data_IF_512502901858
#
_entry.id   IF_512502901858
#
_cell.length_a   1.000
_cell.length_b   1.000
_cell.length_c   1.000
_cell.angle_alpha   90.00
_cell.angle_beta   90.00
_cell.angle_gamma   90.00
#
_symmetry.space_group_name_H-M   'P 1'
#
loop_
_entity.id
_entity.type
_entity.pdbx_description
1 polymer ?
#
# COMPACT_ATOMS: atom_id res chain seq x y z
N UNK A 1 -10.02 -8.80 -5.80
CA UNK A 1 -10.94 -8.06 -4.83
C UNK A 1 -11.22 -8.99 -3.41
N UNK A 2 -12.21 -10.03 -4.11
CA UNK A 2 -12.53 -10.88 -2.98
C UNK A 2 -11.88 -11.45 -2.13
N UNK A 3 -10.54 -11.84 -2.60
CA UNK A 3 -9.59 -12.25 -1.87
C UNK A 3 -8.18 -11.54 -1.17
N UNK A 4 -7.96 -10.10 -1.13
CA UNK A 4 -7.07 -9.14 -1.25
C UNK A 4 -7.82 -9.09 0.47
N UNK A 5 -8.68 -8.48 0.49
CA UNK A 5 -9.79 -8.22 2.04
C UNK A 5 -9.74 -9.25 3.03
N UNK A 6 -9.97 -10.24 2.44
CA UNK A 6 -9.82 -11.62 3.19
C UNK A 6 -8.28 -11.65 3.97
N UNK A 7 -7.26 -11.54 2.74
CA UNK A 7 -5.51 -11.97 3.26
C UNK A 7 -5.43 -10.71 4.00
N UNK A 8 -5.57 -9.86 3.94
CA UNK A 8 -5.61 -8.65 4.98
C UNK A 8 -6.15 -9.00 6.26
N UNK A 9 -7.56 -9.31 6.74
CA UNK A 9 -8.39 -9.62 7.81
C UNK A 9 -7.69 -10.78 8.60
N UNK A 10 -6.82 -11.87 7.48
CA UNK A 10 -6.23 -12.95 8.13
C UNK A 10 -5.17 -12.24 8.60
N UNK A 11 -3.71 -11.39 8.10
CA UNK A 11 -2.60 -10.58 8.94
C UNK A 11 -3.55 -9.80 10.43
N UNK A 12 -4.98 -9.41 10.01
CA UNK A 12 -5.58 -8.65 10.95
C UNK A 12 -6.05 -9.48 12.54
N UNK A 13 -6.41 -10.97 12.30
CA UNK A 13 -6.04 -12.13 13.06
C UNK A 13 -4.60 -12.24 13.86
N UNK A 14 -3.86 -12.17 13.79
CA UNK A 14 -2.24 -12.36 14.21
C UNK A 14 -2.07 -11.25 15.10
N UNK A 15 -2.74 -9.81 14.90
CA UNK A 15 -2.94 -9.43 16.07
C UNK A 15 -3.31 -9.51 17.76
N UNK A 16 -2.36 -9.35 18.39
CA UNK A 16 -2.89 -10.29 19.95
C UNK A 16 -3.05 -9.16 20.68
N UNK A 17 -3.42 -8.32 20.67
CA UNK A 17 -3.74 -7.02 21.63
C UNK A 17 -4.91 -6.61 20.74
N UNK A 18 -5.88 -7.17 21.01
CA UNK A 18 -7.15 -6.77 20.92
C UNK A 18 -8.41 -5.83 20.75
N UNK A 19 -7.62 -4.84 21.67
CA UNK A 19 -8.03 -3.12 21.35
C UNK A 19 -7.80 -3.09 19.57
N UNK A 20 -6.54 -2.89 19.78
CA UNK A 20 -5.56 -2.78 18.98
C UNK A 20 -6.44 -3.21 17.57
N UNK A 21 -6.38 -4.54 17.72
CA UNK A 21 -6.87 -5.51 16.47
C UNK A 21 -8.42 -5.37 16.03
N UNK A 22 -8.80 -4.98 16.73
CA UNK A 22 -10.66 -4.14 16.85
C UNK A 22 -10.33 -2.96 16.27
N UNK A 23 -9.19 -2.08 16.62
CA UNK A 23 -9.38 -0.77 16.10
C UNK A 23 -9.17 -0.44 14.92
N UNK A 24 -7.95 -1.63 13.90
CA UNK A 24 -7.42 -1.58 12.61
C UNK A 24 -8.54 -2.14 11.61
N UNK A 25 -9.61 -3.35 12.15
CA UNK A 25 -10.50 -3.25 11.89
C UNK A 25 -11.58 -2.59 11.21
N UNK A 26 -12.11 -1.84 12.43
CA UNK A 26 -12.86 -0.27 12.47
C UNK A 26 -12.67 0.23 11.16
N UNK A 27 -11.43 0.37 11.33
CA UNK A 27 -10.95 1.88 10.49
C UNK A 27 -10.59 1.37 9.33
N UNK A 28 -9.95 0.08 9.14
CA UNK A 28 -9.94 -0.42 7.31
C UNK A 28 -11.29 -0.80 6.80
N UNK A 29 -12.30 -1.00 7.83
CA UNK A 29 -13.58 -1.00 7.04
C UNK A 29 -14.32 -0.25 6.58
N UNK A 30 -14.06 0.60 7.26
CA UNK A 30 -15.25 2.28 7.50
C UNK A 30 -13.88 3.21 8.20
N UNK A 31 -13.32 3.67 6.90
CA UNK A 31 -12.26 4.62 7.08
C UNK A 31 -12.26 6.39 7.27
N UNK A 32 -13.83 6.09 8.03
CA UNK A 32 -14.31 7.39 8.40
C UNK A 32 -13.28 8.79 8.92
N UNK A 33 -13.33 9.87 7.57
CA UNK A 33 -12.61 10.88 8.77
C UNK A 33 -13.79 11.94 9.77
N UNK A 34 -13.38 12.98 9.74
CA UNK A 34 -14.26 14.30 10.84
C UNK A 34 -14.82 15.26 9.52
N UNK A 35 -14.34 15.29 8.26
CA UNK A 35 -14.56 16.03 7.41
C UNK A 35 -15.90 15.23 6.32
N UNK A 36 -17.35 15.76 5.96
CA UNK A 36 -17.58 15.45 4.65
C UNK A 36 -17.24 15.43 3.56
N UNK A 37 -16.50 14.67 3.13
CA UNK A 37 -15.46 14.52 1.89
C UNK A 37 -16.08 13.14 1.08
N UNK A 38 -16.37 13.32 -0.32
CA UNK A 38 -16.35 12.09 -0.84
C UNK A 38 -14.99 10.89 -0.85
N UNK A 39 -14.96 9.70 -1.05
CA UNK A 39 -14.09 9.25 -0.61
C UNK A 39 -14.14 7.67 -2.40
N UNK A 40 -13.16 7.35 -3.17
CA UNK A 40 -13.23 6.18 -3.39
C UNK A 40 -13.24 4.92 -2.98
N UNK A 41 -14.06 3.84 -2.90
CA UNK A 41 -14.52 3.05 -2.49
C UNK A 41 -12.84 1.86 -2.07
N UNK A 42 -12.67 1.71 -0.72
CA UNK A 42 -10.75 1.06 -0.56
C UNK A 42 -10.76 0.15 -1.66
N UNK A 43 -11.55 -1.10 -2.10
CA UNK A 43 -11.26 -2.09 -2.71
C UNK A 43 -11.56 -1.14 -4.66
N UNK A 44 -11.74 -0.24 -4.75
CA UNK A 44 -11.37 0.45 -5.70
C UNK A 44 -10.44 1.64 -5.91
N UNK A 45 -9.90 1.67 -4.65
CA UNK A 45 -8.89 2.62 -5.12
C UNK A 45 -7.38 2.17 -5.35
N UNK A 46 -6.44 3.49 -5.72
CA UNK A 46 -5.47 3.06 -6.39
C UNK A 46 -4.17 3.21 -5.30
N UNK A 47 -2.76 2.90 -4.94
CA UNK A 47 -2.03 2.87 -4.02
C UNK A 47 -1.46 4.28 -4.55
N UNK A 48 -1.13 4.61 -6.08
CA UNK A 48 -0.89 5.49 -6.66
C UNK A 48 -1.39 6.50 -7.94
N UNK A 49 -1.37 7.29 -7.52
CA UNK A 49 -2.00 8.48 -9.19
C UNK A 49 -1.19 8.13 -10.35
N UNK A 50 0.05 7.97 -10.64
CA UNK A 50 1.18 8.14 -11.79
C UNK A 50 1.99 6.66 -11.56
N UNK A 51 2.55 5.58 -10.50
CA UNK A 51 3.65 5.39 -10.54
C UNK A 51 3.18 3.43 -9.93
N UNK A 52 3.37 3.31 -9.21
CA UNK A 52 2.90 1.98 -8.57
C UNK A 52 1.15 1.80 -8.16
N UNK A 53 0.99 0.72 -8.62
CA UNK A 53 -0.20 0.50 -8.18
C UNK A 53 -1.45 1.57 -8.84
N UNK A 54 -1.04 2.07 -9.81
CA UNK A 54 -2.04 3.16 -10.95
C UNK A 54 -3.11 2.70 -11.43
N UNK A 55 -4.15 1.51 -10.72
CA UNK A 55 -4.91 1.65 -11.59
C UNK A 55 -6.26 1.03 -10.45
N UNK A 56 -7.10 0.77 -10.67
CA UNK A 56 -8.36 0.06 -10.01
C UNK A 56 -8.38 -0.84 -9.05
N UNK A 57 -8.42 -1.23 -7.38
CA UNK A 57 -7.69 -1.93 -6.98
C UNK A 57 -6.72 -1.91 -6.18
N UNK A 58 -5.68 -1.38 -6.89
CA UNK A 58 -4.24 -0.86 -6.37
C UNK A 58 -4.25 -1.19 -4.70
N UNK A 59 -4.63 -0.46 -4.30
CA UNK A 59 -4.34 0.17 -2.86
C UNK A 59 -4.51 -1.40 -1.98
N UNK A 60 -5.46 -2.27 -2.21
CA UNK A 60 -5.48 -3.01 -1.64
C UNK A 60 -4.63 -4.51 -1.98
N UNK A 61 -4.21 -4.35 -3.31
CA UNK A 61 -3.03 -5.50 -3.41
C UNK A 61 -1.54 -5.05 -2.64
N UNK A 62 -1.13 -3.43 -2.81
CA UNK A 62 -0.27 -2.84 -2.36
C UNK A 62 -0.40 -3.40 -0.92
N UNK A 63 -1.72 -3.30 0.08
CA UNK A 63 -1.52 -3.15 1.27
C UNK A 63 -1.44 -4.86 1.66
N UNK A 64 -1.83 -5.81 1.10
CA UNK A 64 -1.22 -7.49 0.73
C UNK A 64 0.39 -7.62 0.50
N UNK A 65 0.99 -6.98 0.34
CA UNK A 65 2.59 -7.02 -0.48
C UNK A 65 2.91 -7.05 0.69
N UNK A 66 2.81 -5.09 1.32
CA UNK A 66 3.75 -4.41 2.12
C UNK A 66 3.94 -4.91 3.57
N UNK A 67 1.87 -5.77 3.81
CA UNK A 67 1.88 -6.66 5.43
C UNK A 67 2.57 -7.82 5.38
N UNK A 68 2.86 -8.36 3.96
CA UNK A 68 3.70 -10.01 3.71
C UNK A 68 5.07 -9.56 3.87
N UNK A 69 5.69 -8.47 3.23
CA UNK A 69 6.74 -7.92 3.13
C UNK A 69 7.04 -7.45 4.66
N UNK A 70 6.44 -6.94 5.18
CA UNK A 70 6.26 -6.60 6.58
C UNK A 70 7.07 -7.61 7.47
N UNK A 71 6.10 -8.54 7.58
CA UNK A 71 6.00 -10.08 8.78
C UNK A 71 7.17 -10.73 8.03
N UNK A 72 7.48 -10.91 7.01
CA UNK A 72 8.50 -11.59 6.63
C UNK A 72 9.87 -10.97 7.35
N UNK A 73 9.69 -9.50 7.15
CA UNK A 73 11.18 -8.83 7.50
C UNK A 73 11.22 -8.74 9.22
N UNK A 74 10.22 -9.25 9.98
CA UNK A 74 9.85 -9.20 11.38
C UNK A 74 10.50 -10.55 11.53
N UNK A 75 10.92 -11.68 11.06
CA UNK A 75 11.47 -12.77 11.00
C UNK A 75 12.38 -12.42 10.64
N UNK A 76 13.25 -12.25 9.90
CA UNK A 76 14.65 -11.65 9.64
C UNK A 76 15.29 -10.85 10.35
N UNK A 77 14.91 -9.87 11.66
CA UNK A 77 15.41 -9.23 12.67
C UNK A 77 15.18 -9.84 13.42
N UNK A 78 14.07 -10.74 14.13
CA UNK A 78 14.09 -11.96 15.34
C UNK A 78 14.97 -12.91 15.29
N UNK A 79 15.26 -13.85 13.96
CA UNK A 79 15.83 -14.64 13.80
C UNK A 79 17.02 -14.99 13.44
N UNK A 80 17.58 -13.56 12.66
CA UNK A 80 18.85 -13.70 11.85
C UNK A 80 19.53 -12.51 12.93
N UNK A 81 19.25 -11.12 13.16
CA UNK A 81 19.52 -10.32 14.12
C UNK A 81 19.56 -10.11 15.70
N UNK A 82 18.84 -11.18 15.80
CA UNK A 82 18.00 -11.22 17.15
C UNK A 82 17.26 -9.79 17.90
N UNK A 83 17.08 -9.03 16.88
CA UNK A 83 16.11 -7.84 17.62
C UNK A 83 14.50 -8.73 17.73
N UNK A 84 14.24 -7.68 18.96
CA UNK A 84 12.83 -7.65 19.37
C UNK A 84 11.97 -6.64 18.64
N UNK A 85 10.93 -6.93 18.38
CA UNK A 85 10.14 -6.21 16.98
C UNK A 85 8.79 -6.56 17.87
N UNK A 86 7.78 -5.79 17.91
CA UNK A 86 6.40 -5.68 18.15
C UNK A 86 5.53 -6.11 17.08
N UNK A 87 5.61 -7.08 16.68
CA UNK A 87 4.99 -8.08 15.33
C UNK A 87 3.08 -7.04 15.45
N UNK A 88 2.49 -6.34 16.04
CA UNK A 88 1.29 -6.30 16.41
C UNK A 88 1.65 -4.99 15.69
N UNK A 89 1.88 -4.07 16.25
CA UNK A 89 2.45 -2.73 15.23
C UNK A 89 2.91 -2.75 14.32
N UNK A 90 3.67 -3.69 13.60
CA UNK A 90 3.92 -3.65 12.28
C UNK A 90 2.82 -4.24 11.56
N UNK A 91 2.16 -4.75 12.14
CA UNK A 91 0.73 -5.44 10.97
C UNK A 91 -0.03 -4.69 10.99
N UNK A 92 -0.50 -3.69 11.67
CA UNK A 92 -1.57 -2.52 12.66
C UNK A 92 -0.86 -1.15 11.21
N UNK A 93 0.40 -0.95 11.56
CA UNK A 93 1.12 -0.01 10.81
C UNK A 93 0.86 -0.22 8.68
N UNK A 94 1.48 -1.63 8.64
CA UNK A 94 1.17 -1.89 7.67
C UNK A 94 0.19 -1.93 6.84
N UNK A 95 -0.99 -2.72 7.53
CA UNK A 95 -2.36 -2.65 7.01
C UNK A 95 -3.35 -1.41 7.05
N UNK A 96 -2.59 -0.63 7.75
CA UNK A 96 -3.10 1.25 7.98
C UNK A 96 -2.79 2.62 7.24
N UNK A 97 -1.51 1.86 6.79
CA UNK A 97 -0.45 2.90 6.22
C UNK A 97 -1.38 4.21 5.20
N UNK A 98 -1.90 3.11 4.25
CA UNK A 98 -2.36 4.20 2.66
C UNK A 98 -3.65 3.85 2.73
N UNK A 99 -4.19 4.07 4.05
CA UNK A 99 -5.89 3.52 4.29
C UNK A 99 -6.70 5.02 3.88
N UNK A 100 -6.10 6.10 3.90
CA UNK A 100 -6.29 7.49 3.40
C UNK A 100 -6.16 7.70 2.07
N UNK A 101 -5.67 7.14 1.66
CA UNK A 101 -5.32 7.47 0.14
C UNK A 101 -7.37 7.28 -0.74
N UNK A 102 -7.85 6.42 -0.12
CA UNK A 102 -9.06 6.86 -0.67
C UNK A 102 -9.68 8.25 -0.46
N UNK A 103 -9.36 9.30 0.16
CA UNK A 103 -9.87 10.01 0.23
C UNK A 103 -9.25 11.57 -0.41
N UNK A 104 -8.07 11.08 -0.90
CA UNK A 104 -6.82 12.15 -1.69
C UNK A 104 -6.64 11.97 -3.00
N UNK A 105 -7.36 11.01 -3.76
CA UNK A 105 -7.74 10.65 -4.39
C UNK A 105 -8.82 10.58 -5.62
N UNK A 106 -8.78 10.43 -6.52
CA UNK A 106 -10.08 10.77 -7.24
C UNK A 106 -9.77 10.67 -8.94
N UNK A 107 -11.06 9.63 -9.38
CA UNK A 107 -11.07 9.24 -10.29
C UNK A 107 -11.56 10.26 -11.52
N UNK A 108 -10.33 10.46 -13.01
CA UNK A 108 -11.09 11.33 -13.70
C UNK A 108 -11.44 10.87 -14.72
N UNK A 109 -12.66 11.93 -15.43
CA UNK A 109 -13.14 11.41 -16.77
C UNK A 109 -12.28 10.35 -18.03
N UNK A 110 -11.08 11.00 -18.56
CA UNK A 110 -10.24 10.64 -19.13
C UNK A 110 -9.67 8.83 -18.67
N UNK A 111 -10.00 8.51 -17.08
CA UNK A 111 -9.87 7.15 -16.41
C UNK A 111 -8.05 7.07 -15.62
N UNK A 112 -7.66 8.18 -15.79
CA UNK A 112 -6.29 8.26 -14.78
C UNK A 112 -6.75 8.96 -13.48
N UNK A 113 -6.21 8.56 -12.51
CA UNK A 113 -6.20 8.77 -10.80
C UNK A 113 -5.49 10.06 -10.85
N UNK A 114 -6.25 11.25 -10.25
CA UNK A 114 -5.03 12.93 -10.02
C UNK A 114 -5.79 12.80 -8.28
N UNK A 115 -5.28 13.87 -7.52
CA UNK A 115 -5.57 14.33 -6.24
C UNK A 115 -6.88 14.34 -6.55
N UNK A 116 -7.63 14.58 -5.16
CA UNK A 116 -9.13 15.05 -5.22
C UNK A 116 -8.86 15.94 -4.79
N UNK A 117 -10.29 17.18 -4.84
CA UNK A 117 -10.42 18.25 -3.70
C UNK A 117 -9.68 18.33 -2.65
N UNK A 118 -9.58 16.84 -1.78
CA UNK A 118 -9.40 17.09 -0.55
C UNK A 118 -7.39 17.12 -0.24
N UNK A 119 -7.15 15.92 -1.38
CA UNK A 119 -5.63 15.75 -1.67
C UNK A 119 -5.30 16.67 -2.32
N UNK A 120 -5.46 17.87 -2.80
CA UNK A 120 -4.71 19.10 -3.59
C UNK A 120 -4.59 19.79 -1.51
N UNK A 121 -4.80 19.75 -0.52
CA UNK A 121 -4.91 20.00 0.35
C UNK A 121 -3.89 19.69 1.56
N UNK A 122 -4.31 18.22 1.86
CA UNK A 122 -4.01 17.68 2.65
C UNK A 122 -3.13 15.78 2.53
N UNK A 123 -2.11 15.73 2.79
CA UNK A 123 -1.90 14.31 2.41
C UNK A 123 -2.24 13.23 2.79
N UNK A 124 -2.02 11.77 2.64
CA UNK A 124 -2.94 10.61 3.41
C UNK A 124 -1.36 10.66 4.30
N UNK A 125 -0.79 10.68 4.80
CA UNK A 125 -0.27 10.57 5.79
C UNK A 125 -0.38 11.40 7.17
N UNK A 126 -1.20 12.50 7.14
CA UNK A 126 -1.14 13.64 7.67
C UNK A 126 -2.78 13.70 8.20
N UNK A 127 -3.41 12.91 7.12
CA UNK A 127 -4.55 12.55 7.46
C UNK A 127 -5.09 11.12 8.32
N UNK A 128 -3.71 10.48 7.77
CA UNK A 128 -3.88 9.10 8.56
C UNK A 128 -3.39 9.24 10.44
N UNK A 129 -2.60 9.88 10.32
CA UNK A 129 -1.97 10.52 11.85
C UNK A 129 -3.05 11.46 12.44
N UNK A 130 -3.66 12.13 12.15
CA UNK A 130 -4.73 12.83 12.88
C UNK A 130 -6.12 11.94 13.59
N UNK A 131 -6.18 10.87 12.22
CA UNK A 131 -6.97 9.80 12.43
C UNK A 131 -6.99 8.87 13.84
N UNK A 132 -5.62 8.45 13.27
CA UNK A 132 -5.39 7.13 14.78
C UNK A 132 -4.69 7.85 15.99
N UNK A 133 -4.20 9.41 15.89
CA UNK A 133 -4.67 10.02 17.18
C UNK A 133 -6.09 10.55 17.70
N UNK A 134 -7.21 10.78 16.90
CA UNK A 134 -8.45 10.99 17.55
C UNK A 134 -8.97 9.60 18.12
N UNK A 135 -8.62 8.39 17.06
CA UNK A 135 -9.32 7.06 17.79
C UNK A 135 -7.92 6.48 18.66
N UNK A 136 -7.28 7.10 19.43
CA UNK A 136 -6.38 6.84 20.16
C UNK A 136 -5.73 5.77 20.10
N UNK A 137 -5.14 5.25 18.72
CA UNK A 137 -3.95 4.37 18.67
C UNK A 137 -2.48 4.53 19.46
N UNK A 138 -2.13 3.64 19.80
CA UNK A 138 -0.62 3.52 20.20
C UNK A 138 0.55 4.37 19.55
N UNK A 139 1.09 5.07 20.11
CA UNK A 139 2.28 6.22 19.55
C UNK A 139 3.03 5.51 18.36
N UNK A 140 3.12 4.56 18.78
CA UNK A 140 3.92 3.39 17.83
C UNK A 140 3.29 3.45 16.59
N UNK A 141 2.19 3.50 16.28
CA UNK A 141 1.55 2.96 15.12
C UNK A 141 1.02 4.61 14.35
N UNK A 142 1.34 5.42 14.98
CA UNK A 142 0.67 7.08 14.67
C UNK A 142 2.67 7.12 14.04
N UNK A 143 3.73 6.82 14.59
CA UNK A 143 4.92 6.96 13.63
C UNK A 143 5.24 6.34 12.67
N UNK A 144 4.83 4.76 12.39
CA UNK A 144 4.58 4.69 11.65
C UNK A 144 3.99 5.24 10.22
N UNK A 145 2.84 5.85 11.06
CA UNK A 145 1.85 6.40 9.69
C UNK A 145 2.48 7.65 9.25
N UNK A 146 2.86 7.97 10.14
CA UNK A 146 3.82 9.64 10.03
C UNK A 146 5.27 9.48 8.82
N UNK A 147 5.87 8.18 9.05
CA UNK A 147 7.14 7.73 9.00
C UNK A 147 7.27 6.85 7.93
N UNK A 148 6.42 5.85 7.29
CA UNK A 148 6.76 4.92 6.26
C UNK A 148 7.08 5.30 5.01
N UNK A 149 7.07 6.38 4.25
CA UNK A 149 7.76 6.97 3.22
C UNK A 149 9.16 7.31 3.27
N UNK A 150 9.98 6.83 4.89
CA UNK A 150 11.34 7.19 4.54
C UNK A 150 11.75 8.64 4.93
N UNK A 151 12.71 9.31 3.64
CA UNK A 151 13.11 10.40 3.98
C UNK A 151 11.90 11.40 3.00
N UNK A 152 11.03 10.69 2.71
CA UNK A 152 9.62 11.21 2.10
C UNK A 152 8.91 12.15 3.46
N UNK A 153 8.79 11.44 4.35
CA UNK A 153 7.98 11.59 5.34
C UNK A 153 8.19 12.72 6.13
N UNK A 154 7.08 13.55 7.04
CA UNK A 154 7.52 14.72 7.96
C UNK A 154 8.34 14.36 9.08
N UNK A 155 8.45 13.06 8.96
CA UNK A 155 9.63 12.51 10.18
C UNK A 155 10.34 11.18 9.90
N UNK A 156 11.27 10.98 9.92
CA UNK A 156 12.11 9.72 9.59
C UNK A 156 11.76 8.53 10.52
N UNK A 157 11.41 7.69 10.08
CA UNK A 157 11.65 6.06 11.03
C UNK A 157 12.84 6.22 11.63
N UNK A 158 12.52 6.07 13.21
CA UNK A 158 13.02 6.12 14.02
C UNK A 158 13.03 4.51 15.03
N UNK A 159 11.81 3.71 15.31
CA UNK A 159 11.84 2.44 15.97
C UNK A 159 12.03 1.39 15.07
N UNK A 160 12.19 -0.01 15.01
CA UNK A 160 12.21 -0.96 14.38
C UNK A 160 10.80 -1.35 13.20
N UNK A 161 9.82 -1.76 13.87
CA UNK A 161 8.58 -1.23 13.58
C UNK A 161 8.70 -0.30 12.42
N UNK A 162 8.59 1.16 12.36
CA UNK A 162 8.52 2.15 11.50
C UNK A 162 9.37 1.55 10.14
N UNK A 163 10.60 0.97 10.34
CA UNK A 163 11.76 0.95 9.81
C UNK A 163 11.49 -0.58 8.76
N UNK A 164 10.78 -0.92 9.31
CA UNK A 164 10.29 -2.44 9.03
C UNK A 164 9.57 -2.30 7.66
N UNK A 165 8.61 -1.46 8.43
CA UNK A 165 7.34 -1.02 7.39
C UNK A 165 7.47 -0.10 6.31
N UNK A 166 8.15 0.64 6.42
CA UNK A 166 9.00 1.70 5.58
C UNK A 166 9.82 1.06 4.46
N UNK A 167 10.78 -0.25 4.82
CA UNK A 167 11.64 -0.59 3.74
C UNK A 167 10.25 -1.78 3.27
N UNK A 168 9.29 -2.11 3.67
CA UNK A 168 8.07 -3.08 2.99
C UNK A 168 7.54 -2.34 1.82
N UNK A 169 6.80 -1.00 2.41
CA UNK A 169 6.29 -0.16 1.23
C UNK A 169 7.56 0.57 0.05
N UNK A 170 8.53 0.77 0.40
CA UNK A 170 9.61 0.96 -0.76
C UNK A 170 10.15 -0.15 -1.53
N UNK A 171 10.09 -1.06 -0.82
CA UNK A 171 10.60 -2.46 -1.69
C UNK A 171 9.32 -2.53 -2.73
N UNK A 172 7.70 -3.31 -2.21
CA UNK A 172 6.68 -2.99 -3.04
C UNK A 172 6.74 -1.99 -3.90
N UNK A 173 6.36 -0.74 -3.84
CA UNK A 173 6.05 0.56 -4.38
C UNK A 173 7.36 0.24 -5.85
N UNK A 174 8.61 -0.21 -6.03
CA UNK A 174 9.78 0.40 -6.61
C UNK A 174 9.68 -1.21 -7.63
N UNK A 175 9.13 -2.70 -6.68
CA UNK A 175 8.91 -3.46 -7.60
C UNK A 175 8.03 -3.53 -9.00
N UNK A 176 7.08 -3.27 -8.03
CA UNK A 176 5.79 -3.24 -8.67
C UNK A 176 6.17 -1.94 -10.00
N UNK A 177 6.78 -0.60 -9.82
CA UNK A 177 7.02 0.18 -10.66
C UNK A 177 7.79 -0.27 -11.77
N UNK A 178 8.95 -1.14 -11.14
CA UNK A 178 9.73 -1.49 -12.61
C UNK A 178 9.16 -2.41 -12.90
N UNK A 179 8.16 -3.20 -12.51
CA UNK A 179 7.65 -4.27 -13.36
C UNK A 179 6.34 -4.04 -14.55
N UNK A 180 6.11 -2.99 -14.18
CA UNK A 180 4.81 -2.02 -14.95
C UNK A 180 5.62 -1.14 -16.26
N UNK A 181 6.87 -1.05 -15.73
CA UNK A 181 7.79 -0.01 -16.90
C UNK A 181 8.57 -1.84 -17.65
N UNK A 182 8.58 -2.33 -17.13
CA UNK A 182 9.35 -3.54 -17.89
C UNK A 182 8.18 -4.08 -19.17
N UNK A 183 7.11 -4.13 -19.04
CA UNK A 183 6.36 -5.06 -19.67
C UNK A 183 5.46 -3.54 -20.25
N UNK A 184 5.32 -2.76 -19.86
CA UNK A 184 4.99 -1.49 -20.85
C UNK A 184 5.73 -1.38 -22.08
N UNK A 185 7.36 -1.54 -21.69
CA UNK A 185 8.36 -1.45 -22.69
C UNK A 185 8.08 -2.47 -23.82
N UNK A 186 7.84 -4.09 -22.79
CA UNK A 186 7.80 -4.89 -23.87
C UNK A 186 6.73 -4.97 -24.88
N UNK A 187 5.15 -4.54 -24.11
CA UNK A 187 4.06 -4.39 -24.94
C UNK A 187 4.44 -3.33 -26.34
N UNK A 188 5.09 -2.42 -25.94
CA UNK A 188 5.66 -1.20 -26.71
C UNK A 188 6.14 -1.44 -27.91
N UNK A 189 7.46 -2.50 -27.50
CA UNK A 189 8.36 -3.25 -28.53
C UNK A 189 7.72 -4.55 -29.30
N UNK A 190 6.52 -4.65 -29.24
CA UNK A 190 5.87 -5.89 -29.57
C UNK A 190 4.77 -5.35 -30.62
N UNK A 191 3.62 -4.50 -29.74
CA UNK A 191 2.56 -3.97 -30.43
C UNK A 191 2.24 -2.62 -30.78
N UNK A 192 3.62 -1.79 -30.82
CA UNK A 192 3.90 -0.69 -31.01
C UNK A 192 2.46 0.33 -30.59
N UNK A 193 1.66 0.16 -29.39
CA UNK A 193 1.17 0.68 -28.98
C UNK A 193 1.45 1.26 -26.95
N UNK A 194 1.48 2.29 -26.82
CA UNK A 194 0.96 2.40 -25.37
C UNK A 194 -0.04 2.10 -24.31
N UNK A 195 0.25 1.01 -23.42
CA UNK A 195 -0.58 0.18 -22.70
C UNK A 195 -0.64 0.57 -21.32
N UNK A 196 -1.58 0.81 -20.76
CA UNK A 196 -1.83 1.02 -18.81
C UNK A 196 -2.36 -0.39 -18.45
N UNK A 197 -1.80 -1.10 -17.39
CA UNK A 197 -1.22 -2.15 -17.17
C UNK A 197 -1.74 -2.00 -16.26
N UNK A 198 -2.60 -3.26 -15.16
CA UNK A 198 -2.67 -3.57 -13.76
C UNK A 198 -1.26 -4.50 -13.84
N UNK A 199 -0.47 -4.85 -12.24
CA UNK A 199 0.51 -5.32 -12.01
C UNK A 199 0.18 -7.50 -12.55
N UNK A 200 -0.92 -7.66 -12.51
CA UNK A 200 -1.55 -8.87 -12.92
C UNK A 200 -0.78 -8.76 -14.50
N UNK A 201 -1.40 -8.00 -15.21
CA UNK A 201 -1.12 -7.74 -16.60
C UNK A 201 0.57 -7.92 -17.00
N UNK A 202 1.23 -7.41 -16.17
CA UNK A 202 2.84 -6.47 -16.15
C UNK A 202 3.38 -7.84 -15.90
N UNK A 203 3.00 -8.71 -14.63
CA UNK A 203 3.71 -9.86 -14.53
C UNK A 203 3.14 -10.63 -15.90
N UNK A 204 2.16 -11.15 -16.45
CA UNK A 204 1.74 -12.16 -17.51
C UNK A 204 2.59 -11.86 -18.66
N UNK A 205 3.31 -10.25 -18.85
CA UNK A 205 3.87 -10.07 -20.09
C UNK A 205 5.26 -10.49 -19.51
N UNK A 206 5.67 -9.90 -18.62
CA UNK A 206 6.93 -10.47 -18.41
C UNK A 206 7.42 -11.60 -18.38
N UNK A 207 6.71 -12.48 -17.97
CA UNK A 207 6.73 -13.86 -18.11
C UNK A 207 6.61 -14.89 -18.73
N UNK A 208 5.55 -14.51 -19.93
CA UNK A 208 5.47 -14.67 -21.59
C UNK A 208 7.15 -14.31 -22.25
N UNK A 209 7.04 -13.16 -22.05
CA UNK A 209 8.49 -12.72 -22.35
C UNK A 209 9.56 -13.66 -22.15
N UNK A 210 9.92 -14.46 -20.91
CA UNK A 210 10.55 -14.94 -19.36
C UNK A 210 10.64 -16.26 -20.59
N UNK A 211 9.19 -17.01 -20.63
CA UNK A 211 9.33 -18.42 -21.27
C UNK A 211 9.07 -18.38 -22.98
N UNK A 212 8.47 -17.95 -23.45
CA UNK A 212 7.96 -17.92 -24.95
C UNK A 212 8.64 -17.05 -25.92
N UNK A 213 9.42 -16.15 -24.73
CA UNK A 213 10.25 -14.53 -26.07
C UNK A 213 9.44 -13.83 -26.68
N UNK A 214 10.03 -12.70 -27.09
CA UNK A 214 9.57 -11.50 -27.34
C UNK A 214 7.86 -11.58 -28.25
N UNK A 215 7.67 -12.35 -29.43
CA UNK A 215 6.61 -13.22 -30.18
C UNK A 215 5.57 -13.08 -28.98
N UNK A 216 5.54 -13.49 -28.23
CA UNK A 216 4.43 -14.15 -27.65
C UNK A 216 3.85 -13.00 -26.47
N UNK A 217 4.60 -11.69 -26.24
CA UNK A 217 4.06 -10.65 -26.09
C UNK A 217 2.83 -9.82 -27.14
N UNK A 218 2.84 -10.24 -28.14
CA UNK A 218 1.82 -9.57 -28.91
C UNK A 218 0.70 -9.59 -28.85
#
# INVERSE_FOLDING_TARGET
MKGDLQVINEYIALIKNRKLRSKVEELLHDPKIAFNADRLPIHECPAGSYVHHSYKGGLMEHTVAVVRLAVTLCDIVSEVYGGRIDRDTVIAGAILHDVMKCYVYALQDDGRYASSGLGEKIDHLTLLVAELYKRDFPLEVLHVAASHHGDQSPIKPKTLEALVVSLADLTDSELNRNVLRAAEYLARSAAGKEVRLSSREAMEIVKAKSEEGLEAVR
#
